data_IF_070103913294
#
_entry.id   IF_070103913294
#
_cell.length_a   1.000
_cell.length_b   1.000
_cell.length_c   1.000
_cell.angle_alpha   90.00
_cell.angle_beta   90.00
_cell.angle_gamma   90.00
#
_symmetry.space_group_name_H-M   'P 1'
#
loop_
_entity.id
_entity.type
_entity.pdbx_description
1 polymer ?
#
# COMPACT_ATOMS: atom_id res chain seq x y z
N UNK A 1 -8.54 4.92 -12.00
CA UNK A 1 -7.45 4.79 -11.36
C UNK A 1 -6.33 5.73 -10.86
N UNK A 2 -6.15 6.01 -10.01
CA UNK A 2 -5.76 7.63 -9.65
C UNK A 2 -4.05 7.85 -10.26
N UNK A 3 -3.54 8.97 -10.37
CA UNK A 3 -2.27 8.83 -10.32
C UNK A 3 -1.30 7.92 -9.57
N UNK A 4 -1.72 8.10 -8.25
CA UNK A 4 -0.91 7.04 -7.29
C UNK A 4 -0.71 5.70 -7.60
N UNK A 5 -1.90 5.22 -8.16
CA UNK A 5 -2.04 3.75 -8.72
C UNK A 5 -1.02 3.01 -9.83
N UNK A 6 -1.07 4.24 -10.72
CA UNK A 6 -0.16 4.18 -11.75
C UNK A 6 1.36 4.33 -11.60
N UNK A 7 2.30 4.48 -10.34
CA UNK A 7 3.17 4.30 -10.09
C UNK A 7 3.13 3.24 -9.06
N UNK A 8 2.52 3.19 -7.88
CA UNK A 8 2.78 2.07 -6.74
C UNK A 8 2.89 0.95 -7.44
N UNK A 9 2.00 0.57 -7.73
CA UNK A 9 1.73 -0.71 -8.44
C UNK A 9 2.75 -1.26 -9.36
N UNK A 10 2.65 -0.67 -10.53
CA UNK A 10 3.66 -0.98 -11.07
C UNK A 10 5.25 -1.27 -10.20
N UNK A 11 5.69 -0.70 -9.20
CA UNK A 11 6.69 -0.90 -8.03
C UNK A 11 6.63 -2.11 -7.62
N UNK A 12 5.72 -2.48 -6.92
CA UNK A 12 5.06 -4.01 -6.46
C UNK A 12 5.12 -4.57 -7.69
N UNK A 13 4.74 -4.74 -9.00
CA UNK A 13 5.02 -5.62 -10.03
C UNK A 13 6.62 -6.30 -10.08
N UNK A 14 7.55 -5.52 -9.59
CA UNK A 14 8.77 -6.47 -9.81
C UNK A 14 9.11 -7.02 -8.52
N UNK A 15 9.87 -8.42 -9.47
CA UNK A 15 9.84 -9.48 -8.08
C UNK A 15 10.70 -9.07 -7.19
N UNK A 16 11.64 -8.42 -7.36
CA UNK A 16 12.57 -8.38 -5.74
C UNK A 16 11.81 -7.03 -5.01
N UNK A 17 11.72 -5.65 -5.66
CA UNK A 17 10.43 -5.19 -4.68
C UNK A 17 9.43 -5.81 -3.90
N UNK A 18 8.86 -6.64 -4.44
CA UNK A 18 7.95 -7.53 -3.95
C UNK A 18 8.58 -8.61 -3.07
N UNK A 19 9.34 -9.38 -3.27
CA UNK A 19 10.26 -10.50 -2.31
C UNK A 19 10.80 -9.10 -1.21
N UNK A 20 11.01 -8.42 -1.24
CA UNK A 20 11.96 -7.92 0.12
C UNK A 20 10.50 -7.04 1.00
N UNK A 21 9.32 -6.75 -0.04
CA UNK A 21 8.04 -6.20 1.11
C UNK A 21 7.99 -7.12 1.62
N UNK A 22 7.78 -8.60 1.42
CA UNK A 22 6.66 -10.02 1.31
C UNK A 22 7.79 -10.48 3.16
N UNK A 23 9.01 -10.32 2.55
CA UNK A 23 10.19 -10.82 3.46
C UNK A 23 10.10 -10.43 5.01
N UNK A 24 9.62 -9.00 5.07
CA UNK A 24 9.93 -7.91 5.76
C UNK A 24 8.55 -8.15 6.40
N UNK A 25 7.45 -7.97 6.14
CA UNK A 25 5.73 -7.58 6.04
C UNK A 25 5.40 -8.87 6.82
N UNK A 26 5.94 -9.90 6.50
CA UNK A 26 5.11 -11.67 6.68
C UNK A 26 6.18 -12.20 7.35
N UNK A 27 7.33 -12.20 6.82
CA UNK A 27 8.57 -13.22 6.95
C UNK A 27 9.32 -12.20 8.29
N UNK A 28 9.00 -11.59 8.62
CA UNK A 28 9.81 -10.57 9.47
C UNK A 28 11.06 -10.33 9.46
N UNK A 29 11.80 -10.20 7.97
CA UNK A 29 13.13 -9.68 7.82
C UNK A 29 13.67 -11.13 7.23
N UNK A 30 13.10 -12.91 7.23
CA UNK A 30 13.78 -13.65 6.93
C UNK A 30 13.58 -13.68 5.33
N UNK A 31 14.51 -13.78 4.89
CA UNK A 31 14.31 -13.71 3.30
C UNK A 31 13.95 -15.30 2.82
N UNK A 32 12.56 -15.51 2.69
CA UNK A 32 12.14 -16.52 2.23
C UNK A 32 11.67 -16.86 1.04
N UNK A 33 11.25 -15.21 0.52
CA UNK A 33 10.73 -15.53 -0.96
C UNK A 33 12.06 -14.74 -1.42
N UNK A 34 12.42 -14.99 -2.76
CA UNK A 34 13.16 -14.81 -3.75
C UNK A 34 12.42 -14.80 -5.38
N UNK A 35 13.39 -14.28 -5.97
CA UNK A 35 12.66 -13.23 -7.28
C UNK A 35 12.43 -14.21 -8.21
N UNK A 36 13.17 -15.16 -8.04
CA UNK A 36 13.23 -16.39 -9.17
C UNK A 36 11.88 -17.51 -9.10
N UNK A 37 11.57 -17.71 -8.05
CA UNK A 37 10.69 -18.36 -7.32
C UNK A 37 9.22 -17.73 -7.13
N UNK A 38 9.14 -16.62 -8.02
CA UNK A 38 7.36 -15.98 -8.09
C UNK A 38 7.42 -15.58 -9.41
N UNK A 39 5.91 -15.83 -9.56
CA UNK A 39 5.81 -15.62 -10.83
C UNK A 39 4.07 -14.73 -10.52
N UNK A 40 3.72 -14.01 -11.49
CA UNK A 40 2.85 -12.78 -11.41
C UNK A 40 1.53 -12.96 -12.20
N UNK A 41 0.65 -13.77 -11.18
CA UNK A 41 -0.69 -13.78 -11.30
C UNK A 41 -1.85 -12.32 -12.04
N UNK A 42 -2.60 -12.75 -13.11
CA UNK A 42 -4.05 -12.10 -13.51
C UNK A 42 -4.66 -11.52 -11.98
N UNK A 43 -4.33 -9.56 -12.00
CA UNK A 43 -5.01 -8.94 -10.85
C UNK A 43 -6.31 -8.87 -11.13
N UNK A 44 -7.62 -9.17 -12.24
CA UNK A 44 -8.15 -9.43 -12.59
C UNK A 44 -9.06 -10.43 -12.08
N UNK A 45 -10.21 -10.48 -11.20
CA UNK A 45 -11.17 -11.84 -11.01
C UNK A 45 -12.17 -11.06 -11.39
N UNK A 46 -12.55 -12.74 -12.20
CA UNK A 46 -14.55 -12.46 -12.57
C UNK A 46 -15.48 -13.04 -11.53
N UNK A 47 -15.51 -12.12 -10.77
CA UNK A 47 -16.86 -12.81 -10.28
C UNK A 47 -18.61 -13.24 -10.26
N UNK A 48 -18.58 -14.43 -10.82
CA UNK A 48 -20.02 -14.98 -11.19
C UNK A 48 -20.65 -15.14 -9.60
N UNK A 49 -21.57 -14.29 -9.27
CA UNK A 49 -21.89 -14.53 -8.01
C UNK A 49 -23.68 -15.86 -8.61
N UNK A 50 -23.54 -16.52 -7.85
CA UNK A 50 -24.28 -18.04 -8.13
C UNK A 50 -25.85 -17.57 -8.41
N UNK A 51 -26.14 -16.88 -8.02
CA UNK A 51 -27.44 -16.19 -7.56
C UNK A 51 -28.48 -15.06 -8.60
N UNK A 52 -27.58 -14.70 -9.62
CA UNK A 52 -27.86 -13.58 -10.49
C UNK A 52 -28.54 -14.65 -11.33
N UNK A 53 -30.30 -14.90 -11.08
CA UNK A 53 -30.62 -15.78 -12.45
C UNK A 53 -30.85 -14.92 -13.91
N UNK A 54 -30.86 -13.74 -13.56
CA UNK A 54 -31.85 -13.13 -14.95
C UNK A 54 -31.10 -12.79 -15.92
N UNK A 55 -30.77 -13.88 -16.57
CA UNK A 55 -30.02 -13.56 -17.70
C UNK A 55 -28.95 -12.89 -18.41
N UNK A 56 -28.90 -11.83 -17.26
CA UNK A 56 -27.40 -10.84 -17.85
C UNK A 56 -26.66 -10.95 -16.95
N UNK A 57 -25.61 -11.53 -17.54
CA UNK A 57 -24.36 -12.08 -16.77
C UNK A 57 -23.73 -10.27 -16.46
N UNK A 58 -24.30 -9.81 -15.10
CA UNK A 58 -23.71 -8.97 -14.37
C UNK A 58 -22.22 -9.77 -13.93
N UNK A 59 -21.20 -9.83 -14.59
CA UNK A 59 -19.92 -10.03 -14.14
C UNK A 59 -18.84 -8.74 -13.70
N UNK A 60 -19.29 -8.95 -12.19
CA UNK A 60 -18.09 -7.93 -11.90
C UNK A 60 -16.69 -8.37 -11.63
N UNK A 61 -15.78 -7.66 -12.67
CA UNK A 61 -14.49 -7.93 -12.45
C UNK A 61 -13.82 -7.02 -11.19
N UNK A 62 -13.51 -7.56 -10.06
CA UNK A 62 -12.51 -7.16 -8.99
C UNK A 62 -11.31 -6.98 -9.49
N UNK A 63 -10.46 -5.73 -9.14
CA UNK A 63 -9.38 -5.47 -10.02
C UNK A 63 -8.22 -5.28 -8.24
N UNK A 64 -6.91 -6.24 -8.03
CA UNK A 64 -6.63 -6.10 -7.51
C UNK A 64 -5.04 -5.57 -7.53
N UNK A 65 -4.68 -4.81 -6.72
CA UNK A 65 -3.06 -4.12 -7.10
C UNK A 65 -2.31 -4.77 -7.30
N UNK A 66 -2.02 -6.12 -6.57
CA UNK A 66 -1.15 -6.97 -7.05
C UNK A 66 -1.11 -8.39 -6.55
N UNK A 67 -0.85 -9.71 -6.74
CA UNK A 67 -0.78 -10.51 -6.70
C UNK A 67 -0.03 -11.39 -7.59
N UNK A 68 1.00 -12.09 -6.71
CA UNK A 68 1.99 -13.61 -7.10
C UNK A 68 1.95 -14.56 -6.46
N UNK A 69 2.22 -15.80 -7.20
CA UNK A 69 2.36 -16.93 -6.32
C UNK A 69 3.64 -17.04 -6.57
N UNK A 70 4.01 -17.22 -5.40
CA UNK A 70 5.21 -17.74 -5.07
C UNK A 70 5.61 -19.78 -4.59
N UNK A 71 6.37 -20.41 -4.83
CA UNK A 71 6.70 -21.40 -4.88
C UNK A 71 7.69 -22.20 -3.59
N UNK A 72 6.84 -22.63 -3.01
CA UNK A 72 7.79 -22.98 -2.03
C UNK A 72 8.07 -24.29 -1.33
N UNK A 73 8.88 -25.19 -1.86
CA UNK A 73 9.42 -26.66 -1.81
C UNK A 73 8.60 -27.41 -2.82
N UNK A 74 7.34 -27.57 -2.01
CA UNK A 74 6.46 -28.57 -2.54
C UNK A 74 5.02 -27.86 -2.95
N UNK A 75 4.99 -26.74 -2.45
CA UNK A 75 3.83 -26.23 -2.92
C UNK A 75 3.96 -24.68 -3.19
N UNK A 76 2.68 -24.41 -4.11
CA UNK A 76 2.30 -22.82 -4.22
C UNK A 76 1.64 -21.60 -2.88
N UNK A 77 1.85 -20.89 -2.62
CA UNK A 77 1.34 -19.89 -1.92
C UNK A 77 0.64 -18.71 -2.92
N UNK A 78 -0.37 -18.17 -2.65
CA UNK A 78 -0.72 -16.53 -3.19
C UNK A 78 -0.70 -15.37 -2.31
N UNK A 79 0.05 -14.64 -2.99
CA UNK A 79 0.14 -13.56 -2.27
C UNK A 79 -0.66 -12.32 -3.00
N UNK A 80 -1.46 -11.42 -2.24
CA UNK A 80 -2.05 -10.08 -2.94
C UNK A 80 -1.81 -9.30 -1.97
N UNK A 81 -1.06 -8.15 -2.30
CA UNK A 81 -1.22 -6.73 -1.77
C UNK A 81 -1.72 -5.79 -2.28
N UNK A 82 -2.62 -4.98 -1.80
CA UNK A 82 -3.68 -3.88 -1.93
C UNK A 82 -2.98 -2.61 -1.19
N UNK A 83 -2.88 -1.40 -2.02
CA UNK A 83 -2.09 -0.33 -1.68
C UNK A 83 -3.26 0.78 -1.24
N UNK A 84 -2.98 1.26 0.23
CA UNK A 84 -3.92 2.10 0.45
C UNK A 84 -3.40 3.27 0.50
N UNK A 85 -3.70 4.77 0.24
CA UNK A 85 -3.75 6.27 0.48
C UNK A 85 -4.25 6.84 1.34
N UNK A 86 -5.94 5.80 1.65
CA UNK A 86 -6.93 6.40 2.57
C UNK A 86 -7.17 5.46 2.99
N UNK A 87 -7.99 5.71 4.71
CA UNK A 87 -8.75 4.41 5.12
C UNK A 87 -9.48 4.25 4.22
N UNK A 88 -9.94 2.58 4.18
CA UNK A 88 -11.00 2.39 3.46
C UNK A 88 -12.30 1.23 4.58
N UNK A 89 -12.75 1.97 4.84
CA UNK A 89 -13.98 0.97 6.66
C UNK A 89 -14.26 -0.24 6.03
N UNK A 90 -14.47 -0.60 4.95
CA UNK A 90 -15.23 -1.72 4.35
C UNK A 90 -14.12 -2.87 3.97
N UNK A 91 -12.75 -2.51 4.47
CA UNK A 91 -11.79 -3.64 3.89
C UNK A 91 -11.98 -4.68 4.70
N UNK A 92 -12.45 -5.18 5.60
CA UNK A 92 -12.54 -6.71 5.96
C UNK A 92 -13.24 -7.01 5.17
N UNK A 93 -14.47 -6.76 4.62
CA UNK A 93 -15.48 -7.52 3.51
C UNK A 93 -14.79 -7.43 2.28
N UNK A 94 -14.17 -6.32 1.46
CA UNK A 94 -13.15 -6.33 0.70
C UNK A 94 -12.35 -7.56 0.19
N UNK A 95 -11.19 -7.30 1.24
CA UNK A 95 -10.29 -8.46 1.42
C UNK A 95 -11.12 -9.83 1.47
N UNK A 96 -11.96 -10.38 2.63
CA UNK A 96 -12.56 -11.53 2.26
C UNK A 96 -13.43 -11.53 1.44
N UNK A 97 -13.69 -11.08 0.70
CA UNK A 97 -14.50 -11.75 -1.03
C UNK A 97 -13.03 -11.60 -1.81
N UNK A 98 -12.06 -10.69 -1.58
CA UNK A 98 -10.77 -11.06 -2.97
C UNK A 98 -10.32 -12.79 -2.37
N UNK A 99 -10.37 -13.10 -1.28
CA UNK A 99 -9.37 -14.16 -0.59
C UNK A 99 -10.41 -15.42 -1.38
N UNK A 100 -11.96 -15.29 -1.06
CA UNK A 100 -13.12 -15.81 -1.36
C UNK A 100 -13.16 -16.74 -3.05
N UNK A 101 -12.87 -15.05 -3.82
CA UNK A 101 -12.95 -15.46 -5.00
C UNK A 101 -11.88 -16.53 -5.27
N UNK A 102 -10.55 -15.58 -4.79
CA UNK A 102 -9.51 -16.90 -4.82
C UNK A 102 -9.46 -17.88 -4.73
N UNK A 103 -10.12 -18.36 -3.92
CA UNK A 103 -10.71 -20.05 -3.12
C UNK A 103 -11.47 -20.88 -4.12
N UNK A 104 -11.72 -19.89 -4.79
CA UNK A 104 -13.40 -20.32 -5.74
C UNK A 104 -12.65 -20.42 -6.78
N UNK A 105 -11.68 -20.00 -7.49
CA UNK A 105 -11.05 -20.06 -8.79
C UNK A 105 -10.10 -21.31 -8.70
N UNK A 106 -9.30 -21.55 -7.30
CA UNK A 106 -8.73 -23.09 -6.97
C UNK A 106 -9.78 -23.95 -7.19
N UNK A 107 -10.67 -23.98 -6.46
CA UNK A 107 -12.01 -24.68 -6.58
C UNK A 107 -12.31 -25.50 -7.82
N UNK A 108 -12.51 -24.30 -8.74
CA UNK A 108 -13.32 -24.82 -10.44
C UNK A 108 -11.91 -25.30 -10.81
N UNK A 109 -10.81 -25.17 -10.93
CA UNK A 109 -10.04 -25.67 -11.33
C UNK A 109 -10.05 -27.05 -11.19
N UNK A 110 -9.79 -27.37 -9.91
CA UNK A 110 -9.78 -29.01 -9.50
C UNK A 110 -10.95 -29.67 -9.88
N UNK A 111 -11.66 -29.09 -9.77
CA UNK A 111 -13.15 -29.77 -9.92
C UNK A 111 -12.89 -30.40 -11.91
N UNK A 112 -12.38 -29.08 -12.36
CA UNK A 112 -12.30 -29.59 -14.21
C UNK A 112 -11.47 -30.82 -14.24
N UNK A 113 -10.65 -30.36 -13.21
CA UNK A 113 -9.16 -31.52 -13.14
C UNK A 113 -9.63 -32.84 -12.87
N UNK A 114 -10.31 -32.93 -11.82
CA UNK A 114 -10.65 -33.79 -11.31
C UNK A 114 -11.81 -34.98 -12.31
N UNK A 115 -12.47 -33.96 -12.75
CA UNK A 115 -13.37 -34.78 -14.07
C UNK A 115 -12.81 -35.15 -14.93
N UNK A 116 -12.16 -34.31 -15.55
CA UNK A 116 -11.16 -34.68 -16.62
C UNK A 116 -10.64 -36.37 -16.54
N UNK A 117 -9.89 -36.32 -15.51
CA UNK A 117 -9.15 -37.86 -14.89
C UNK A 117 -9.98 -38.89 -14.37
N UNK A 118 -11.41 -38.67 -14.16
CA UNK A 118 -12.71 -39.56 -14.19
C UNK A 118 -12.38 -40.40 -12.95
N UNK A 119 -11.41 -39.92 -11.51
CA UNK A 119 -10.82 -41.01 -10.95
C UNK A 119 -11.70 -40.74 -9.66
N UNK A 120 -12.79 -39.77 -9.48
CA UNK A 120 -13.39 -39.79 -8.35
C UNK A 120 -13.98 -41.29 -8.31
N UNK A 121 -14.10 -41.36 -6.62
CA UNK A 121 -14.47 -42.60 -6.26
C UNK A 121 -15.80 -43.28 -5.47
N UNK A 122 -16.54 -41.92 -4.38
CA UNK A 122 -17.11 -41.74 -3.50
C UNK A 122 -18.08 -40.57 -4.20
N UNK A 123 -19.64 -40.91 -3.37
CA UNK A 123 -21.10 -39.78 -3.87
C UNK A 123 -20.34 -38.52 -3.31
N UNK A 124 -19.63 -38.68 -2.64
CA UNK A 124 -19.03 -37.06 -1.60
C UNK A 124 -18.05 -36.55 -2.56
N UNK A 125 -16.87 -37.39 -3.04
CA UNK A 125 -16.10 -36.99 -4.24
C UNK A 125 -16.78 -36.17 -5.64
N UNK A 126 -17.78 -36.75 -5.85
CA UNK A 126 -18.32 -36.26 -6.86
C UNK A 126 -19.99 -35.58 -6.62
N UNK A 127 -19.97 -34.93 -5.25
CA UNK A 127 -21.01 -33.84 -5.27
C UNK A 127 -19.94 -32.72 -5.01
N UNK A 128 -18.89 -33.03 -4.47
CA UNK A 128 -18.07 -31.84 -4.17
C UNK A 128 -16.78 -31.61 -5.06
N UNK A 129 -16.61 -32.68 -6.38
CA UNK A 129 -16.04 -32.68 -7.44
C UNK A 129 -14.21 -32.58 -6.92
N UNK A 130 -14.16 -33.14 -5.57
CA UNK A 130 -12.56 -32.96 -5.06
C UNK A 130 -12.72 -34.33 -4.35
N UNK A 131 -11.43 -34.93 -4.35
CA UNK A 131 -10.96 -36.15 -3.96
C UNK A 131 -10.78 -35.50 -2.24
N UNK A 132 -11.32 -36.84 -1.62
CA UNK A 132 -10.98 -37.12 0.01
C UNK A 132 -9.77 -36.36 0.55
N UNK A 133 -9.58 -34.87 1.36
CA UNK A 133 -8.16 -34.74 1.61
C UNK A 133 -7.17 -33.61 1.00
N UNK A 134 -8.06 -33.99 -0.41
CA UNK A 134 -7.15 -32.38 -1.24
C UNK A 134 -7.48 -31.33 -0.79
N UNK A 135 -6.78 -30.41 -0.79
CA UNK A 135 -6.45 -29.07 -0.04
C UNK A 135 -5.98 -27.83 -0.84
N UNK A 136 -6.79 -26.68 -1.04
CA UNK A 136 -6.07 -25.81 -1.93
C UNK A 136 -4.31 -24.88 -1.01
N UNK A 137 -4.48 -24.19 -2.55
CA UNK A 137 -3.02 -23.06 -1.86
C UNK A 137 -3.06 -22.23 -1.44
N UNK A 138 -3.01 -21.82 0.21
CA UNK A 138 -3.03 -20.79 0.77
C UNK A 138 -2.98 -19.30 0.05
N UNK A 139 -3.86 -18.69 0.27
CA UNK A 139 -3.79 -17.05 -0.23
C UNK A 139 -3.43 -16.40 1.28
N UNK A 140 -2.49 -15.10 1.16
CA UNK A 140 -1.90 -14.33 2.07
C UNK A 140 -2.27 -13.22 1.40
N UNK A 141 -2.88 -12.66 2.11
CA UNK A 141 -3.57 -11.20 1.69
C UNK A 141 -3.15 -10.12 3.30
N UNK A 142 -2.45 -8.97 2.10
CA UNK A 142 -1.65 -8.09 3.42
C UNK A 142 -2.71 -6.19 2.81
N UNK A 143 -2.66 -5.72 3.15
CA UNK A 143 -3.10 -4.00 2.77
C UNK A 143 -1.59 -3.44 3.51
N UNK A 144 -1.39 -2.59 2.32
CA UNK A 144 0.05 -1.76 2.80
C UNK A 144 -1.10 -0.49 2.43
N UNK A 145 -0.41 0.22 3.68
CA UNK A 145 -1.43 1.92 3.92
C UNK A 145 -0.15 2.30 4.33
N UNK A 146 -0.18 3.87 3.44
CA UNK A 146 0.91 4.68 3.51
C UNK A 146 0.39 6.28 3.46
N UNK A 147 -1.09 6.14 4.18
CA UNK A 147 -1.79 7.37 3.87
C UNK A 147 -1.18 8.43 5.44
N UNK A 148 -1.39 9.98 5.29
CA UNK A 148 -0.83 10.47 6.06
C UNK A 148 -1.63 10.21 7.84
N UNK A 149 -2.75 10.09 7.90
CA UNK A 149 -3.64 9.73 8.94
C UNK A 149 -3.49 8.60 9.50
N UNK A 150 -3.67 8.12 10.74
CA UNK A 150 -3.55 6.99 11.36
C UNK A 150 -4.60 6.14 11.10
N UNK A 151 -4.42 4.46 10.44
CA UNK A 151 -5.73 4.31 10.33
C UNK A 151 -6.31 3.87 11.32
N UNK A 152 -7.74 4.06 11.35
CA UNK A 152 -8.55 4.46 12.04
C UNK A 152 -9.83 3.21 11.96
N UNK A 153 -9.82 2.57 10.41
CA UNK A 153 -10.68 1.88 10.30
C UNK A 153 -10.55 0.15 10.66
N UNK A 154 -11.73 -0.13 10.26
CA UNK A 154 -11.55 -1.73 11.37
C UNK A 154 -10.61 -2.46 10.25
N UNK A 155 -9.83 -3.59 11.33
CA UNK A 155 -8.95 -4.35 10.89
C UNK A 155 -9.95 -6.12 11.27
N UNK A 156 -10.77 -6.24 11.72
CA UNK A 156 -12.16 -7.57 11.28
C UNK A 156 -12.95 -7.53 11.12
N UNK A 157 -13.61 -8.31 10.46
CA UNK A 157 -15.06 -8.75 10.28
C UNK A 157 -15.93 -8.50 11.25
N UNK A 158 -15.81 -9.11 12.68
CA UNK A 158 -16.16 -8.76 14.03
C UNK A 158 -16.72 -7.24 14.17
N UNK A 159 -15.61 -6.79 14.26
CA UNK A 159 -15.89 -5.18 14.18
C UNK A 159 -16.78 -4.47 13.48
N UNK A 160 -17.05 -5.04 12.09
CA UNK A 160 -18.01 -4.69 11.65
C UNK A 160 -19.51 -5.00 11.92
N UNK A 161 -20.03 -6.01 11.90
CA UNK A 161 -20.97 -6.74 12.80
C UNK A 161 -21.17 -5.96 13.64
N UNK A 162 -22.87 -5.42 13.54
CA UNK A 162 -23.91 -5.21 14.76
C UNK A 162 -24.26 -6.63 15.30
N UNK A 163 -23.77 -6.63 16.80
CA UNK A 163 -24.16 -7.88 17.69
C UNK A 163 -25.51 -7.22 18.30
N UNK A 164 -26.44 -7.71 18.47
CA UNK A 164 -27.69 -7.75 19.32
C UNK A 164 -27.36 -7.42 20.83
N UNK A 165 -28.32 -6.79 21.64
CA UNK A 165 -27.39 -7.11 23.23
C UNK A 165 -27.97 -8.35 23.63
N UNK A 166 -27.10 -8.88 24.47
CA UNK A 166 -27.08 -10.45 25.04
C UNK A 166 -27.53 -11.22 24.29
N UNK A 167 -26.37 -11.47 22.98
CA UNK A 167 -26.16 -12.36 21.86
C UNK A 167 -24.66 -12.45 21.71
N UNK A 168 -23.93 -12.70 23.03
CA UNK A 168 -22.37 -12.81 22.89
C UNK A 168 -22.31 -14.29 22.64
N UNK A 169 -23.10 -14.88 22.38
CA UNK A 169 -22.59 -16.42 21.67
C UNK A 169 -22.89 -16.39 20.14
N UNK A 170 -23.51 -15.66 19.80
CA UNK A 170 -23.50 -15.59 18.31
C UNK A 170 -22.06 -15.23 17.74
N UNK A 171 -21.14 -14.40 18.26
CA UNK A 171 -19.48 -14.31 18.55
C UNK A 171 -18.97 -16.02 17.95
N UNK A 172 -19.11 -16.91 17.79
CA UNK A 172 -18.57 -18.04 17.75
C UNK A 172 -18.84 -18.69 15.96
N UNK A 173 -20.19 -18.23 15.74
CA UNK A 173 -20.74 -18.62 14.50
C UNK A 173 -20.52 -17.18 13.52
N UNK A 174 -19.37 -16.20 13.61
CA UNK A 174 -19.36 -15.45 12.52
C UNK A 174 -18.05 -15.31 12.18
N UNK A 175 -17.76 -15.40 10.91
CA UNK A 175 -16.06 -15.32 10.32
C UNK A 175 -15.46 -14.56 10.94
N UNK A 176 -14.32 -15.36 11.61
CA UNK A 176 -13.10 -14.86 12.12
C UNK A 176 -12.11 -14.02 11.70
N UNK A 177 -12.24 -13.61 10.21
CA UNK A 177 -11.50 -13.05 9.05
C UNK A 177 -10.82 -11.66 9.65
N UNK A 178 -9.48 -11.48 9.54
CA UNK A 178 -8.67 -10.35 9.85
C UNK A 178 -7.97 -9.96 8.92
N UNK A 179 -7.66 -8.08 8.62
CA UNK A 179 -6.96 -8.01 7.95
C UNK A 179 -5.74 -7.79 8.08
N UNK A 180 -4.94 -8.21 7.54
CA UNK A 180 -3.00 -7.98 7.62
C UNK A 180 -3.00 -6.52 6.86
N UNK A 181 -2.69 -5.75 7.92
CA UNK A 181 -2.57 -4.18 7.44
C UNK A 181 -0.74 -3.58 8.11
N UNK A 182 0.07 -3.41 6.65
CA UNK A 182 1.25 -2.60 7.12
C UNK A 182 1.20 -1.50 7.32
N UNK A 183 0.94 -0.44 8.39
CA UNK A 183 0.96 0.61 8.66
C UNK A 183 2.37 1.26 7.97
N UNK A 184 2.97 1.45 6.77
CA UNK A 184 4.32 2.47 6.32
C UNK A 184 4.76 3.41 7.64
N UNK A 185 3.79 3.82 8.34
CA UNK A 185 4.47 4.77 9.16
C UNK A 185 4.44 3.95 10.53
N UNK A 186 4.06 3.39 10.53
CA UNK A 186 4.27 2.34 11.91
C UNK A 186 5.15 0.93 11.86
N UNK A 187 5.30 0.85 10.74
CA UNK A 187 5.95 -0.52 10.28
C UNK A 187 7.34 -0.72 11.26
N UNK A 188 8.02 -1.30 11.90
CA UNK A 188 9.31 -1.16 11.97
C UNK A 188 10.27 -1.61 10.85
N UNK A 189 11.38 -0.74 10.24
CA UNK A 189 11.51 -0.69 8.89
C UNK A 189 13.05 -1.61 9.29
N UNK A 190 13.73 -2.05 10.51
CA UNK A 190 14.82 -2.91 10.01
C UNK A 190 14.28 -4.22 9.76
N UNK A 191 13.00 -4.52 9.58
CA UNK A 191 12.34 -5.95 9.36
C UNK A 191 12.70 -5.89 7.55
N UNK A 192 13.00 -5.24 6.89
CA UNK A 192 13.21 -5.08 5.50
C UNK A 192 14.14 -4.10 5.10
N UNK A 193 15.17 -4.51 3.66
CA UNK A 193 15.67 -4.76 3.29
C UNK A 193 16.21 -3.80 1.97
N UNK A 194 17.05 -3.36 1.24
CA UNK A 194 16.89 -2.65 0.02
C UNK A 194 16.46 -1.19 0.03
N UNK A 195 15.66 -0.97 -0.56
CA UNK A 195 14.87 0.15 -1.08
C UNK A 195 13.38 0.40 -0.18
N UNK A 196 13.13 -0.89 0.91
CA UNK A 196 12.06 -1.04 1.36
C UNK A 196 12.29 -0.23 2.75
N UNK A 197 13.71 -0.43 3.07
CA UNK A 197 14.19 -0.06 4.83
C UNK A 197 14.06 1.49 4.89
N UNK A 198 14.51 2.09 3.41
CA UNK A 198 15.09 3.83 3.64
C UNK A 198 13.72 4.36 2.78
N UNK A 199 12.30 3.36 2.15
CA UNK A 199 11.68 4.09 2.55
C UNK A 199 10.18 3.87 3.33
N UNK A 200 10.40 2.82 4.35
CA UNK A 200 9.76 3.29 5.39
C UNK A 200 10.46 4.32 6.52
N UNK A 201 11.59 4.63 6.53
CA UNK A 201 12.33 5.03 7.81
C UNK A 201 12.00 6.81 7.51
N UNK A 202 11.49 6.94 6.05
CA UNK A 202 11.30 8.28 5.80
C UNK A 202 10.01 8.52 5.45
N UNK A 203 9.09 7.50 5.10
CA UNK A 203 7.83 7.83 5.77
C UNK A 203 7.30 7.73 7.02
N UNK A 204 8.15 7.11 8.24
CA UNK A 204 7.62 7.46 9.19
C UNK A 204 8.25 9.06 9.84
N UNK A 205 9.14 9.66 8.91
CA UNK A 205 9.03 11.01 9.26
C UNK A 205 8.20 11.93 8.74
N UNK A 206 7.45 11.58 7.75
CA UNK A 206 6.56 12.22 6.76
C UNK A 206 5.64 12.92 7.21
N UNK A 207 5.20 12.23 8.95
CA UNK A 207 4.28 13.44 9.54
C UNK A 207 4.68 14.35 10.40
N UNK A 208 5.90 15.15 10.49
CA UNK A 208 6.09 16.27 10.69
C UNK A 208 7.31 16.60 9.61
N UNK A 209 7.23 17.83 9.25
CA UNK A 209 7.89 18.22 8.15
C UNK A 209 9.63 18.06 8.60
N UNK A 210 9.66 18.59 9.63
CA UNK A 210 10.78 19.29 10.27
C UNK A 210 11.92 17.71 10.15
N UNK A 211 11.20 16.79 11.15
CA UNK A 211 11.85 15.67 10.64
C UNK A 211 12.26 15.28 9.46
N UNK A 212 11.11 14.61 8.90
CA UNK A 212 11.42 14.76 7.35
C UNK A 212 12.90 14.93 6.95
N UNK A 213 12.59 16.61 7.29
CA UNK A 213 13.99 17.54 6.47
C UNK A 213 15.54 17.11 7.39
N UNK A 214 15.16 16.60 8.58
CA UNK A 214 16.30 16.26 9.38
C UNK A 214 16.81 14.65 9.07
N UNK A 215 15.75 14.06 8.74
CA UNK A 215 15.51 12.81 7.88
C UNK A 215 16.27 12.82 6.81
N UNK A 216 16.14 13.48 6.23
CA UNK A 216 16.53 13.68 4.51
C UNK A 216 18.24 14.31 4.53
N UNK A 217 18.30 15.17 5.36
CA UNK A 217 20.19 15.77 5.44
C UNK A 217 21.20 15.25 6.53
N UNK A 218 20.57 13.87 7.08
CA UNK A 218 21.31 13.22 7.73
C UNK A 218 21.36 11.63 7.11
N UNK A 219 20.65 11.22 5.90
CA UNK A 219 20.26 10.18 5.21
C UNK A 219 20.63 10.53 3.89
N UNK A 220 21.54 11.33 3.06
CA UNK A 220 21.18 11.64 1.60
C UNK A 220 21.83 11.02 0.68
N UNK A 221 23.09 10.22 1.02
CA UNK A 221 23.54 9.37 0.67
C UNK A 221 22.42 7.60 0.56
N UNK A 222 21.81 7.46 0.99
CA UNK A 222 21.33 6.46 1.80
C UNK A 222 19.70 6.68 0.28
N UNK A 223 19.27 7.88 0.63
CA UNK A 223 18.21 8.50 -0.64
C UNK A 223 18.32 8.79 -1.92
N UNK A 224 19.91 8.99 -1.86
CA UNK A 224 20.82 8.87 -3.75
C UNK A 224 20.48 7.89 -4.45
N UNK A 225 21.00 6.80 -3.27
CA UNK A 225 21.44 5.43 -3.09
C UNK A 225 20.15 4.15 -4.44
N UNK A 226 18.99 4.90 -3.71
CA UNK A 226 17.43 4.51 -4.54
C UNK A 226 17.26 4.10 -5.58
N UNK A 227 16.27 2.98 -6.03
CA UNK A 227 16.40 2.91 -7.53
C UNK A 227 15.14 4.13 -7.98
N UNK A 228 15.26 4.24 -9.46
CA UNK A 228 14.82 5.57 -10.08
C UNK A 228 13.17 5.09 -9.89
N UNK A 229 12.69 3.48 -9.72
CA UNK A 229 11.58 3.19 -9.20
C UNK A 229 10.93 3.44 -7.88
N UNK A 230 12.14 3.03 -6.77
CA UNK A 230 11.69 3.34 -5.13
C UNK A 230 11.48 4.97 -5.12
N UNK A 231 12.69 5.59 -5.88
CA UNK A 231 12.21 7.24 -5.45
C UNK A 231 10.86 8.03 -5.90
N UNK A 232 10.74 7.16 -7.36
CA UNK A 232 9.07 7.77 -7.21
C UNK A 232 8.08 7.02 -6.63
N UNK A 233 7.92 6.21 -6.45
CA UNK A 233 7.24 5.40 -5.11
C UNK A 233 7.22 5.93 -4.33
N UNK A 234 8.20 6.43 -3.50
CA UNK A 234 8.64 7.17 -1.78
C UNK A 234 8.01 8.47 -2.23
N UNK A 235 8.22 9.52 -3.49
CA UNK A 235 7.38 10.53 -3.42
C UNK A 235 5.99 10.46 -3.51
N UNK A 236 5.21 10.04 -4.54
CA UNK A 236 4.19 9.83 -4.58
C UNK A 236 3.51 9.21 -2.78
N UNK A 237 3.69 8.42 -2.51
CA UNK A 237 3.26 8.10 -0.85
C UNK A 237 3.72 9.46 0.16
N UNK A 238 4.29 10.39 -0.25
CA UNK A 238 4.69 11.67 0.44
C UNK A 238 3.78 12.39 -0.22
N UNK A 239 3.06 12.16 -1.01
CA UNK A 239 1.99 13.09 -1.31
C UNK A 239 2.65 14.07 -2.45
N UNK A 240 3.58 14.25 -2.84
CA UNK A 240 4.14 14.74 -3.50
C UNK A 240 4.34 14.77 -5.44
N UNK A 241 3.88 15.46 -5.90
CA UNK A 241 3.43 15.93 -7.15
C UNK A 241 5.19 15.48 -7.75
N UNK A 242 5.06 14.49 -8.63
CA UNK A 242 6.00 14.17 -9.60
C UNK A 242 5.16 14.80 -10.73
N UNK A 243 5.77 16.25 -11.42
CA UNK A 243 5.37 16.22 -12.38
C UNK A 243 5.85 15.44 -13.45
N UNK A 244 5.16 14.82 -14.18
CA UNK A 244 5.61 13.89 -15.18
C UNK A 244 5.89 14.88 -16.74
N UNK A 245 7.22 15.37 -16.24
CA UNK A 245 8.28 15.50 -17.43
C UNK A 245 8.51 14.19 -18.36
N UNK A 246 7.75 14.20 -18.83
CA UNK A 246 7.35 12.69 -19.91
C UNK A 246 8.93 12.02 -20.61
N UNK A 247 9.96 12.97 -20.86
CA UNK A 247 11.02 12.52 -21.40
C UNK A 247 12.63 12.64 -20.79
N UNK A 248 12.21 12.56 -19.16
CA UNK A 248 13.93 12.97 -18.50
C UNK A 248 13.94 11.05 -18.08
N UNK A 249 14.46 10.06 -18.20
CA UNK A 249 15.43 9.07 -17.49
C UNK A 249 15.92 9.39 -15.97
N UNK A 250 16.54 10.89 -15.99
CA UNK A 250 17.19 11.26 -14.91
C UNK A 250 16.22 12.07 -13.81
N UNK A 251 15.39 11.05 -13.15
CA UNK A 251 14.65 11.80 -12.19
C UNK A 251 15.73 11.43 -11.07
N UNK A 252 16.41 12.16 -10.54
CA UNK A 252 17.33 11.94 -9.18
C UNK A 252 16.97 12.51 -7.71
N UNK A 253 16.49 11.53 -6.84
CA UNK A 253 16.17 11.74 -5.53
C UNK A 253 16.59 13.13 -4.73
N UNK A 254 17.55 13.53 -5.66
CA UNK A 254 18.19 14.66 -4.99
C UNK A 254 17.47 15.80 -5.19
N UNK A 255 17.12 16.20 -6.68
CA UNK A 255 16.54 17.47 -6.87
C UNK A 255 15.05 17.36 -6.26
N UNK A 256 14.18 16.38 -6.01
CA UNK A 256 13.24 16.04 -5.23
C UNK A 256 13.42 16.60 -3.63
N UNK A 257 14.42 16.09 -3.24
CA UNK A 257 15.00 16.64 -1.81
C UNK A 257 15.63 18.19 -1.82
N UNK A 258 16.21 18.57 -2.88
CA UNK A 258 16.45 20.34 -2.90
C UNK A 258 15.39 20.95 -2.92
N UNK A 259 14.42 20.67 -3.74
CA UNK A 259 13.21 21.18 -3.63
C UNK A 259 12.04 21.42 -2.29
N UNK A 260 12.36 20.20 -1.95
CA UNK A 260 11.84 20.38 -0.55
C UNK A 260 12.65 20.96 0.61
N UNK A 261 13.87 20.88 0.67
CA UNK A 261 14.36 21.81 1.82
C UNK A 261 14.38 23.80 1.06
N UNK A 262 14.17 23.69 0.06
CA UNK A 262 13.77 25.47 -0.71
C UNK A 262 12.68 25.73 0.09
N UNK A 263 11.30 24.48 -0.08
CA UNK A 263 10.13 24.78 0.04
C UNK A 263 10.14 24.89 1.66
N UNK A 264 10.58 24.32 2.32
CA UNK A 264 10.86 24.53 3.88
C UNK A 264 11.34 25.70 4.50
N UNK A 265 12.57 26.25 3.50
CA UNK A 265 13.32 27.79 3.66
C UNK A 265 12.47 29.02 3.57
N UNK A 266 11.51 28.58 2.58
CA UNK A 266 10.66 29.40 2.15
C UNK A 266 9.44 29.52 3.06
N UNK A 267 8.91 28.54 3.70
CA UNK A 267 7.62 28.41 4.96
C UNK A 267 8.24 29.07 6.00
N UNK A 268 9.77 28.31 6.89
CA UNK A 268 10.09 29.18 7.59
C UNK A 268 10.37 30.64 7.62
N UNK A 269 10.56 31.38 6.16
CA UNK A 269 11.18 32.81 6.34
C UNK A 269 9.33 33.28 6.13
N UNK A 270 8.34 32.98 5.90
CA UNK A 270 7.00 33.43 5.93
C UNK A 270 6.62 33.31 7.07
N UNK A 271 6.93 32.31 7.88
CA UNK A 271 6.29 32.37 9.46
C UNK A 271 7.12 33.20 10.16
N UNK A 272 8.72 33.35 9.79
CA UNK A 272 8.94 35.12 10.65
C UNK A 272 8.50 36.10 10.24
N UNK A 273 8.32 35.85 9.08
CA UNK A 273 7.77 37.74 8.47
C UNK A 273 6.43 37.79 8.94
N UNK A 274 5.65 36.62 9.44
CA UNK A 274 4.37 36.60 9.89
C UNK A 274 4.71 37.48 11.54
N UNK A 275 5.02 36.26 12.01
CA UNK A 275 5.27 36.80 13.75
C UNK A 275 5.76 38.17 13.57
N UNK A 276 6.73 38.69 12.98
CA UNK A 276 7.46 40.00 13.06
C UNK A 276 6.30 40.88 12.67
N UNK A 277 5.26 40.60 11.49
CA UNK A 277 4.62 41.62 11.13
C UNK A 277 3.00 41.69 12.33
N UNK A 278 2.75 40.77 13.02
CA UNK A 278 2.07 40.49 14.66
C UNK A 278 2.62 41.43 15.43
N UNK A 279 4.36 41.20 15.66
CA UNK A 279 4.83 42.22 16.96
C UNK A 279 5.21 43.80 16.00
N UNK A 280 3.86 44.06 15.00
CA UNK A 280 3.44 45.34 14.29
C UNK A 280 4.77 46.22 13.89
N UNK A 281 5.71 45.15 13.32
CA UNK A 281 6.85 45.61 12.84
C UNK A 281 6.29 45.59 11.12
N UNK A 282 6.72 46.87 10.54
CA UNK A 282 6.47 47.74 8.98
C UNK A 282 7.42 46.51 8.00
N UNK A 283 6.42 46.64 6.79
CA UNK A 283 6.99 45.42 5.90
C UNK A 283 8.39 46.21 5.61
N UNK A 284 8.79 47.30 5.67
CA UNK A 284 9.79 48.35 5.55
C UNK A 284 10.98 47.77 6.44
N UNK A 285 10.63 47.73 7.83
CA UNK A 285 11.72 47.34 8.86
C UNK A 285 12.36 46.10 8.69
N UNK A 286 10.95 44.82 8.46
CA UNK A 286 11.26 43.59 8.21
C UNK A 286 12.53 43.17 7.10
N UNK A 287 12.38 43.87 6.05
CA UNK A 287 12.88 44.13 4.66
C UNK A 287 13.97 44.19 5.40
N UNK A 288 14.51 45.25 6.19
CA UNK A 288 16.09 46.15 6.52
C UNK A 288 16.48 45.13 7.48
N UNK A 289 15.77 44.43 8.51
CA UNK A 289 16.04 43.48 9.66
C UNK A 289 16.42 41.44 9.02
N UNK A 290 15.54 41.85 7.85
CA UNK A 290 16.01 40.51 7.37
C UNK A 290 17.10 40.35 6.04
N UNK A 291 17.43 41.53 5.57
CA UNK A 291 17.84 41.58 4.32
C UNK A 291 17.30 40.98 2.89
N UNK A 292 16.12 41.28 3.07
CA UNK A 292 15.54 40.67 2.12
C UNK A 292 14.44 41.86 1.27
N UNK A 293 13.91 41.34 0.16
CA UNK A 293 13.36 41.95 -0.98
C UNK A 293 11.85 42.74 -0.41
N UNK A 294 12.01 43.87 -0.36
CA UNK A 294 10.51 44.40 0.30
C UNK A 294 9.61 44.07 -0.47
N UNK A 295 9.41 43.98 -1.80
CA UNK A 295 8.68 43.48 -2.57
C UNK A 295 7.96 41.78 -2.73
N UNK A 296 8.85 41.21 -1.96
CA UNK A 296 8.36 39.56 -1.49
C UNK A 296 7.70 39.77 -0.19
N UNK A 297 8.53 40.66 0.46
CA UNK A 297 7.52 40.80 2.15
C UNK A 297 6.02 41.41 1.84
N UNK A 298 6.13 42.20 1.05
CA UNK A 298 4.85 42.91 0.36
C UNK A 298 3.40 42.11 -0.16
N UNK A 299 4.18 40.58 -0.71
CA UNK A 299 3.45 39.84 -1.26
C UNK A 299 2.71 39.31 -0.24
N UNK A 300 3.70 38.42 0.73
CA UNK A 300 3.27 37.58 1.86
C UNK A 300 2.18 38.62 2.48
N UNK A 301 2.31 39.95 2.86
CA UNK A 301 1.30 40.78 3.36
C UNK A 301 -0.47 40.54 2.56
N UNK A 302 0.10 40.70 1.32
CA UNK A 302 -1.21 40.57 0.72
C UNK A 302 -1.72 39.28 0.39
N UNK A 303 -1.04 38.37 0.87
CA UNK A 303 -1.37 37.22 1.15
C UNK A 303 -2.24 36.30 2.29
N UNK A 304 -2.75 37.35 2.94
CA UNK A 304 -2.94 37.41 4.49
C UNK A 304 -4.78 37.75 4.29
#
# INVERSE_FOLDING_TARGET
MGVKDNIITPYFEDSTVFCDFINGAVFKGKQVLRPENIEQLPRELIMQLPWETDGRSNQKTLIRDTVKQAYFHTMYVIFICENQSEVHYGMPVRMLLYDSVQYGEQMKKRQRENKKTGDLKTSAEFLSGLHKGEKLMPVVSVVFYYGDSPWDGPLSMEEMILLPDDTAELKEYLPGYKVHLIDARNTDPDKFSGDWKVILETLRCGNCKDDLIRYVESHEKELEELSAKASRALLTMLGRDIKAEKDKEEFTMCRALEELKEEAKMEEEIHVIRKLLKNELTPAAISHWLDMDKAYIDRIVELQ
#
